data_IF_162746929112
#
_entry.id   IF_162746929112
#
_cell.length_a   1.000
_cell.length_b   1.000
_cell.length_c   1.000
_cell.angle_alpha   90.00
_cell.angle_beta   90.00
_cell.angle_gamma   90.00
#
_symmetry.space_group_name_H-M   'P 1'
#
loop_
_entity.id
_entity.type
_entity.pdbx_description
1 polymer ?
#
# COMPACT_ATOMS: atom_id res chain seq x y z
N UNK A 1 20.16 -27.63 11.11
CA UNK A 1 19.54 -26.56 12.16
C UNK A 1 18.57 -25.77 11.68
N UNK A 2 17.40 -25.66 11.42
CA UNK A 2 16.64 -24.51 10.97
C UNK A 2 16.65 -23.47 11.95
N UNK A 3 16.87 -21.94 11.49
CA UNK A 3 16.84 -20.81 12.08
C UNK A 3 15.12 -20.74 12.47
N UNK A 4 15.22 -20.64 14.09
CA UNK A 4 13.71 -20.44 14.31
C UNK A 4 12.89 -19.32 14.19
N UNK A 5 12.00 -19.17 13.18
CA UNK A 5 11.30 -17.71 13.13
C UNK A 5 10.72 -17.42 14.32
N UNK A 6 11.76 -16.12 15.36
CA UNK A 6 10.82 -15.58 16.17
C UNK A 6 8.83 -15.25 15.64
N UNK A 7 7.99 -15.13 16.93
CA UNK A 7 7.04 -15.26 16.84
C UNK A 7 6.53 -14.05 16.51
N UNK A 8 7.41 -12.94 16.71
CA UNK A 8 7.17 -11.49 15.93
C UNK A 8 7.46 -11.24 14.72
N UNK A 9 8.49 -12.18 13.99
CA UNK A 9 8.14 -12.58 12.62
C UNK A 9 7.36 -13.07 11.63
N UNK A 10 6.70 -13.95 12.49
CA UNK A 10 5.75 -14.90 12.27
C UNK A 10 4.37 -13.80 12.11
N UNK A 11 4.14 -12.72 13.40
CA UNK A 11 2.93 -11.97 13.16
C UNK A 11 3.64 -10.62 12.11
N UNK A 12 4.42 -10.16 11.72
CA UNK A 12 4.71 -9.61 10.74
C UNK A 12 4.80 -10.14 9.38
N UNK A 13 4.24 -11.07 9.06
CA UNK A 13 4.64 -12.13 7.91
C UNK A 13 2.82 -12.26 7.73
N UNK A 14 1.97 -11.70 8.73
CA UNK A 14 0.14 -11.91 8.51
C UNK A 14 -0.02 -11.01 7.46
N UNK A 15 -0.58 -11.18 6.37
CA UNK A 15 -1.43 -10.45 5.43
C UNK A 15 -1.77 -9.24 5.45
N UNK A 16 -2.92 -9.30 7.03
CA UNK A 16 -3.52 -8.19 7.53
C UNK A 16 -2.39 -7.13 8.21
N UNK A 17 -1.30 -7.88 8.46
CA UNK A 17 -0.08 -6.96 9.53
C UNK A 17 0.69 -6.39 7.92
N UNK A 18 0.89 -6.63 6.84
CA UNK A 18 1.49 -6.36 5.72
C UNK A 18 0.72 -5.25 4.78
N UNK A 19 -0.78 -5.76 5.10
CA UNK A 19 -1.94 -4.39 4.29
C UNK A 19 -2.97 -3.93 4.94
N UNK A 20 -2.71 -3.26 6.22
CA UNK A 20 -3.65 -3.12 7.22
C UNK A 20 -5.05 -2.57 6.37
N UNK A 21 -5.20 -2.45 5.30
CA UNK A 21 -6.66 -2.07 4.11
C UNK A 21 -7.45 -3.52 4.37
N UNK A 22 -6.68 -4.68 4.39
CA UNK A 22 -7.88 -5.67 4.18
C UNK A 22 -7.83 -5.96 5.51
N UNK A 23 -7.99 -5.64 6.28
CA UNK A 23 -8.77 -5.84 7.91
C UNK A 23 -10.04 -4.88 7.86
N UNK A 24 -10.34 -3.77 6.63
CA UNK A 24 -10.94 -2.96 6.65
C UNK A 24 -12.33 -3.56 6.22
N UNK A 25 -13.39 -3.38 7.27
CA UNK A 25 -15.25 -4.22 6.78
C UNK A 25 -15.18 -3.57 4.99
N UNK A 26 -15.08 -1.97 4.48
CA UNK A 26 -14.96 -1.42 3.41
C UNK A 26 -14.21 -2.00 2.26
N UNK A 27 -13.34 -3.20 2.50
CA UNK A 27 -12.04 -3.63 1.67
C UNK A 27 -13.31 -5.01 0.73
N UNK A 28 -13.90 -5.28 1.67
CA UNK A 28 -14.76 -6.40 1.15
C UNK A 28 -15.28 -6.06 0.15
N UNK A 29 -16.30 -5.01 0.13
CA UNK A 29 -16.66 -4.41 -1.06
C UNK A 29 -16.00 -4.10 -2.66
N UNK A 30 -14.73 -3.89 -2.59
CA UNK A 30 -14.59 -4.22 -3.51
C UNK A 30 -13.96 -5.66 -4.11
N UNK A 31 -14.33 -6.76 -3.69
CA UNK A 31 -14.38 -8.22 -4.00
C UNK A 31 -16.10 -8.03 -5.22
N UNK A 32 -16.83 -7.05 -4.84
CA UNK A 32 -18.09 -7.01 -5.87
C UNK A 32 -17.79 -6.61 -6.90
N UNK A 33 -17.07 -5.74 -7.31
CA UNK A 33 -16.39 -4.73 -8.31
C UNK A 33 -16.49 -5.49 -9.66
N UNK A 34 -16.63 -5.42 -10.75
CA UNK A 34 -16.85 -6.19 -11.95
C UNK A 34 -14.94 -6.17 -12.30
N UNK A 35 -14.39 -7.62 -13.01
CA UNK A 35 -13.04 -7.37 -13.00
C UNK A 35 -12.59 -5.78 -13.99
N UNK A 36 -13.42 -5.47 -15.13
CA UNK A 36 -13.20 -4.36 -15.97
C UNK A 36 -12.38 -2.79 -14.81
N UNK A 37 -13.80 -3.28 -13.97
CA UNK A 37 -13.36 -2.01 -12.73
C UNK A 37 -12.28 -2.02 -11.66
N UNK A 38 -12.30 -3.01 -11.40
CA UNK A 38 -10.96 -3.55 -10.39
C UNK A 38 -9.58 -3.08 -11.21
N UNK A 39 -9.41 -3.66 -12.75
CA UNK A 39 -8.50 -3.24 -13.29
C UNK A 39 -7.90 -1.83 -13.49
N UNK A 40 -8.95 -0.77 -13.90
CA UNK A 40 -9.18 0.47 -14.18
C UNK A 40 -8.52 0.94 -12.62
N UNK A 41 -9.26 0.91 -12.23
CA UNK A 41 -9.02 1.43 -10.67
C UNK A 41 -8.09 1.01 -10.03
N UNK A 42 -7.06 -0.17 -10.27
CA UNK A 42 -6.05 -0.72 -9.44
C UNK A 42 -4.93 -0.01 -10.43
N UNK A 43 -5.21 0.53 -12.00
CA UNK A 43 -3.82 0.93 -12.64
C UNK A 43 -4.03 2.60 -12.55
N UNK A 44 -5.30 3.30 -12.04
CA UNK A 44 -4.76 4.78 -11.45
C UNK A 44 -4.32 4.58 -10.14
N UNK A 45 -4.27 3.71 -9.16
CA UNK A 45 -3.73 3.77 -7.80
C UNK A 45 -2.13 3.45 -7.83
N UNK A 46 -2.04 2.57 -9.20
CA UNK A 46 -0.39 2.54 -9.34
C UNK A 46 0.21 3.62 -9.81
N UNK A 47 -0.72 4.36 -10.40
CA UNK A 47 -0.16 5.85 -11.57
C UNK A 47 0.05 6.76 -10.03
N UNK A 48 -0.94 6.79 -8.98
CA UNK A 48 -0.77 7.64 -7.73
C UNK A 48 0.57 7.36 -7.17
N UNK A 49 0.67 6.08 -7.19
CA UNK A 49 1.93 5.94 -6.23
C UNK A 49 2.73 5.63 -6.58
N UNK A 50 3.08 5.87 -8.21
CA UNK A 50 4.19 6.48 -8.73
C UNK A 50 4.60 7.55 -8.75
N UNK A 51 3.24 8.43 -8.80
CA UNK A 51 3.44 10.35 -8.54
C UNK A 51 3.28 10.20 -6.99
N UNK A 52 2.97 9.85 -6.33
CA UNK A 52 3.42 10.16 -5.11
C UNK A 52 4.81 9.70 -4.33
N UNK A 53 5.59 8.66 -5.02
CA UNK A 53 7.26 8.53 -4.60
C UNK A 53 7.97 9.89 -5.21
N UNK A 54 7.82 9.71 -6.80
CA UNK A 54 7.90 11.13 -7.54
C UNK A 54 8.36 12.43 -6.27
N UNK A 55 7.36 12.64 -5.62
CA UNK A 55 6.83 14.12 -5.08
C UNK A 55 7.70 13.78 -3.78
N UNK A 56 7.56 12.69 -3.04
CA UNK A 56 8.32 12.26 -1.50
C UNK A 56 9.91 12.58 -2.34
N UNK A 57 10.35 12.26 -3.06
CA UNK A 57 11.70 12.00 -3.20
C UNK A 57 12.22 13.96 -3.51
N UNK A 58 11.05 14.87 -4.37
CA UNK A 58 11.76 15.88 -4.47
C UNK A 58 11.42 16.81 -3.36
N UNK A 59 10.26 16.53 -2.21
CA UNK A 59 10.37 16.58 -0.59
C UNK A 59 11.49 16.72 -0.37
N UNK A 60 11.94 15.30 -0.09
CA UNK A 60 13.60 14.73 0.66
C UNK A 60 14.49 15.71 -0.04
N UNK A 61 14.98 15.93 -1.55
CA UNK A 61 15.56 16.93 -1.91
C UNK A 61 15.78 18.05 -1.38
N UNK A 62 14.44 18.62 -1.16
CA UNK A 62 14.10 20.22 -0.65
C UNK A 62 13.96 20.25 0.78
N UNK A 63 14.32 19.68 1.47
CA UNK A 63 14.63 19.76 3.31
C UNK A 63 13.07 19.64 3.59
N UNK A 64 12.35 18.84 2.95
CA UNK A 64 10.49 19.15 3.81
C UNK A 64 10.20 17.71 4.22
N UNK A 65 11.05 17.49 4.90
CA UNK A 65 10.87 15.81 5.98
C UNK A 65 9.23 15.73 5.88
N UNK A 66 8.78 16.46 6.73
CA UNK A 66 7.21 16.32 7.14
C UNK A 66 6.39 16.10 5.63
N UNK A 67 6.44 16.41 4.56
CA UNK A 67 6.03 16.90 3.65
C UNK A 67 5.94 14.80 2.55
N UNK A 68 7.60 14.95 2.50
CA UNK A 68 8.33 13.37 2.30
C UNK A 68 7.32 12.78 2.65
N UNK A 69 7.12 12.60 4.05
CA UNK A 69 6.82 11.33 4.48
C UNK A 69 5.37 11.09 4.77
N UNK A 70 4.23 12.57 4.27
CA UNK A 70 3.41 12.43 3.73
C UNK A 70 2.91 11.74 2.72
N UNK A 71 3.92 12.41 1.52
CA UNK A 71 3.57 11.28 0.50
C UNK A 71 3.97 10.15 0.21
N UNK A 72 5.01 9.76 0.87
CA UNK A 72 5.28 8.14 1.65
C UNK A 72 4.30 7.39 1.53
N UNK A 73 3.21 7.96 2.63
CA UNK A 73 2.13 7.09 2.98
C UNK A 73 0.78 7.06 1.76
N UNK A 74 0.78 8.42 0.98
CA UNK A 74 -0.06 8.54 0.23
C UNK A 74 0.27 6.69 -0.61
N UNK A 75 1.66 6.76 -0.85
CA UNK A 75 2.43 5.89 -2.07
C UNK A 75 2.03 4.63 -1.57
N UNK A 76 2.44 4.35 -0.06
CA UNK A 76 1.82 3.44 0.47
C UNK A 76 0.64 2.77 0.52
N UNK A 77 -0.18 3.36 0.90
CA UNK A 77 -1.69 3.40 0.89
C UNK A 77 -2.18 3.35 -0.36
N UNK A 78 -2.11 3.88 -1.92
CA UNK A 78 -2.58 3.64 -2.85
C UNK A 78 -1.78 2.11 -3.03
N UNK A 79 -0.48 1.79 -3.07
CA UNK A 79 -0.20 0.28 -3.42
C UNK A 79 -1.14 -1.01 -2.73
N UNK A 80 -1.44 -0.12 -1.22
CA UNK A 80 -2.38 -1.42 -0.24
C UNK A 80 -3.27 -1.85 -1.19
N UNK A 81 -4.06 -0.39 -1.57
CA UNK A 81 -5.66 -0.56 -1.80
C UNK A 81 -5.71 -1.43 -3.30
N UNK A 82 -4.47 -0.99 -4.22
CA UNK A 82 -3.90 -1.96 -5.36
C UNK A 82 -3.77 -3.25 -5.51
N UNK A 83 -3.57 -3.63 -4.58
CA UNK A 83 -3.56 -5.06 -3.77
C UNK A 83 -4.42 -5.52 -3.29
N UNK A 84 -5.70 -5.14 -3.04
CA UNK A 84 -6.79 -5.63 -2.94
C UNK A 84 -7.86 -5.74 -3.91
N UNK A 85 -7.49 -5.26 -5.15
CA UNK A 85 -7.79 -4.91 -6.31
C UNK A 85 -7.49 -6.10 -7.05
N UNK A 86 -6.46 -6.94 -7.02
CA UNK A 86 -5.96 -8.13 -7.63
C UNK A 86 -6.57 -9.00 -7.51
#
# INVERSE_FOLDING_TARGET
MRPDASPAADRARRAGVRNPVLALPAATRLEGLSPALRAELRALLMDLRRDALVRAEDCWRRHKAPMAAYWKAVAVYAGHIARVLR
#
